data_IF_816027904372
#
_entry.id   IF_816027904372
#
_cell.length_a   1.000
_cell.length_b   1.000
_cell.length_c   1.000
_cell.angle_alpha   90.00
_cell.angle_beta   90.00
_cell.angle_gamma   90.00
#
_symmetry.space_group_name_H-M   'P 1'
#
loop_
_entity.id
_entity.type
_entity.pdbx_description
1 polymer ?
#
# COMPACT_ATOMS: atom_id res chain seq x y z
N UNK A 1 -9.55 -6.29 15.35
CA UNK A 1 -9.24 -5.33 15.90
C UNK A 1 -9.64 -4.22 13.96
N UNK A 2 -10.20 -3.32 13.73
CA UNK A 2 -11.31 -2.96 12.87
C UNK A 2 -9.74 -2.01 11.78
N UNK A 3 -9.98 -2.03 11.03
CA UNK A 3 -8.71 -0.72 9.92
C UNK A 3 -9.14 0.50 10.28
N UNK A 4 -8.43 0.84 11.20
CA UNK A 4 -8.89 2.47 11.35
C UNK A 4 -7.95 2.88 10.45
N UNK A 5 -8.60 4.03 9.46
CA UNK A 5 -7.71 5.17 8.82
C UNK A 5 -6.77 6.04 9.58
N UNK A 6 -5.37 6.46 8.81
CA UNK A 6 -4.93 6.90 9.73
C UNK A 6 -5.26 8.36 9.87
N UNK A 7 -6.40 9.00 9.73
CA UNK A 7 -7.41 9.78 9.95
C UNK A 7 -7.87 9.66 11.08
N UNK A 8 -8.49 8.49 11.31
CA UNK A 8 -8.62 8.10 12.79
C UNK A 8 -7.96 7.69 13.43
N UNK A 9 -7.10 7.33 13.17
CA UNK A 9 -6.11 7.10 14.48
C UNK A 9 -5.37 8.48 15.15
N UNK A 10 -5.37 9.52 14.38
CA UNK A 10 -5.22 10.75 14.20
C UNK A 10 -6.11 11.44 15.37
N UNK A 11 -7.56 11.63 15.16
CA UNK A 11 -8.60 11.73 15.96
C UNK A 11 -8.33 11.31 17.35
N UNK A 12 -8.32 9.58 17.07
CA UNK A 12 -8.85 9.23 18.77
C UNK A 12 -7.33 9.63 19.38
N UNK A 13 -6.20 9.90 18.73
CA UNK A 13 -4.95 10.09 19.92
C UNK A 13 -5.12 11.47 20.00
N UNK A 14 -5.54 12.40 19.37
CA UNK A 14 -5.95 13.94 19.73
C UNK A 14 -7.22 14.11 21.10
N UNK A 15 -7.80 13.06 21.30
CA UNK A 15 -8.92 13.08 21.82
C UNK A 15 -8.31 12.39 23.24
N UNK A 16 -7.19 11.49 23.28
CA UNK A 16 -6.75 11.08 24.68
C UNK A 16 -7.17 8.86 24.69
N UNK A 17 -7.93 9.19 23.28
CA UNK A 17 -8.89 7.33 23.21
C UNK A 17 -7.98 6.57 22.99
N UNK A 18 -6.25 6.80 22.85
CA UNK A 18 -5.31 6.17 22.30
C UNK A 18 -4.07 5.99 23.43
N UNK A 19 -3.42 4.69 23.51
CA UNK A 19 -2.16 4.73 24.02
C UNK A 19 -1.32 4.94 22.98
N UNK A 20 -0.19 5.56 23.66
CA UNK A 20 1.42 5.61 22.04
C UNK A 20 1.51 3.83 21.98
N UNK A 21 1.19 3.42 22.24
CA UNK A 21 1.75 1.95 21.79
C UNK A 21 0.53 1.45 21.00
N UNK A 22 -1.22 1.77 21.57
CA UNK A 22 -1.73 1.88 20.05
C UNK A 22 -1.49 2.53 19.02
N UNK A 23 -0.78 4.00 19.08
CA UNK A 23 -1.27 4.33 17.92
C UNK A 23 -0.16 4.03 16.87
N UNK A 24 1.03 3.78 18.05
CA UNK A 24 2.30 3.08 17.15
C UNK A 24 2.10 1.95 16.26
N UNK A 25 1.26 1.07 17.07
CA UNK A 25 0.40 -0.46 16.51
C UNK A 25 -0.27 0.04 15.22
N UNK A 26 -1.06 0.91 15.37
CA UNK A 26 -1.84 1.07 13.87
C UNK A 26 -1.27 1.68 13.07
N UNK A 27 -0.04 2.63 13.26
CA UNK A 27 0.37 3.29 12.09
C UNK A 27 1.46 2.12 11.10
N UNK A 28 1.82 1.04 12.01
CA UNK A 28 2.90 0.16 11.33
C UNK A 28 1.68 -0.54 10.75
N UNK A 29 0.73 -1.13 11.32
CA UNK A 29 -0.37 -1.92 10.32
C UNK A 29 -0.21 -1.00 9.10
N UNK A 30 -0.97 0.15 8.87
CA UNK A 30 -1.18 1.23 7.81
C UNK A 30 0.21 1.30 7.04
N UNK A 31 1.21 0.96 7.40
CA UNK A 31 2.53 1.53 6.58
C UNK A 31 2.70 -0.22 5.85
N UNK A 32 2.42 -0.94 6.76
CA UNK A 32 2.48 -2.09 6.35
C UNK A 32 1.39 -2.88 5.08
N UNK A 33 0.27 -2.43 5.20
CA UNK A 33 -0.72 -2.26 3.82
C UNK A 33 -0.39 -1.67 2.65
N UNK A 34 0.05 -0.35 3.00
CA UNK A 34 0.39 0.75 2.36
C UNK A 34 1.71 0.23 1.17
N UNK A 35 2.68 -0.84 1.83
CA UNK A 35 3.44 -1.36 1.25
C UNK A 35 3.66 -2.57 0.39
N UNK A 36 2.32 -3.13 0.68
CA UNK A 36 1.77 -4.23 0.33
C UNK A 36 1.39 -3.77 -0.92
N UNK A 37 0.69 -2.98 -0.78
CA UNK A 37 -0.24 -2.39 -2.14
C UNK A 37 0.54 -1.79 -3.17
N UNK A 38 1.61 -0.60 -2.80
CA UNK A 38 2.83 -0.34 -3.70
C UNK A 38 3.55 -1.82 -4.10
N UNK A 39 3.63 -2.81 -3.38
CA UNK A 39 4.71 -3.77 -4.38
C UNK A 39 3.75 -4.72 -4.96
N UNK A 40 2.49 -4.66 -4.90
CA UNK A 40 1.48 -4.98 -6.34
C UNK A 40 1.29 -4.14 -7.25
N UNK A 41 1.30 -2.93 -7.16
CA UNK A 41 0.85 -2.10 -8.60
C UNK A 41 2.27 -1.90 -9.29
N UNK A 42 3.58 -2.01 -8.35
CA UNK A 42 4.89 -2.16 -9.18
C UNK A 42 5.20 -3.50 -9.35
N UNK A 43 4.49 -4.78 -9.17
CA UNK A 43 5.21 -5.70 -10.49
C UNK A 43 3.65 -5.77 -10.91
N UNK A 44 2.27 -5.38 -11.04
CA UNK A 44 1.12 -5.30 -12.28
C UNK A 44 2.15 -4.19 -13.40
N UNK A 45 2.73 -2.82 -13.10
CA UNK A 45 3.58 -2.06 -14.12
C UNK A 45 4.80 -2.72 -14.41
N UNK A 46 5.30 -3.72 -14.08
CA UNK A 46 6.30 -4.40 -14.43
C UNK A 46 6.07 -5.91 -15.62
N UNK A 47 4.89 -6.24 -15.11
CA UNK A 47 4.27 -7.22 -16.28
C UNK A 47 3.28 -5.95 -17.66
N UNK A 48 3.27 -5.26 -17.21
CA UNK A 48 2.53 -4.25 -18.47
C UNK A 48 3.68 -3.98 -19.13
N UNK A 49 4.77 -3.52 -18.43
CA UNK A 49 5.43 -3.09 -19.41
C UNK A 49 6.74 -4.17 -20.41
N UNK A 50 6.95 -5.42 -19.87
CA UNK A 50 7.19 -6.62 -19.87
C UNK A 50 6.47 -7.46 -21.46
N UNK A 51 5.00 -7.19 -21.22
CA UNK A 51 4.37 -7.34 -22.46
C UNK A 51 3.94 -6.84 -23.28
N UNK A 52 4.52 -5.26 -23.14
CA UNK A 52 4.35 -4.41 -24.29
C UNK A 52 5.83 -4.54 -25.50
N UNK A 53 6.52 -4.60 -24.65
CA UNK A 53 7.89 -5.22 -25.55
C UNK A 53 7.93 -6.50 -26.38
N UNK A 54 7.45 -7.57 -25.87
CA UNK A 54 7.09 -9.06 -26.77
C UNK A 54 6.22 -8.52 -27.79
N UNK A 55 4.98 -7.76 -27.85
CA UNK A 55 4.37 -7.57 -29.09
C UNK A 55 4.81 -6.80 -30.02
N UNK A 56 5.93 -6.20 -29.97
CA UNK A 56 6.66 -5.83 -31.07
C UNK A 56 7.60 -6.02 -31.80
N UNK A 57 8.36 -7.33 -31.33
CA UNK A 57 9.30 -8.21 -32.41
C UNK A 57 8.69 -9.23 -33.33
N UNK A 58 7.42 -9.32 -33.00
CA UNK A 58 6.93 -10.22 -34.26
C UNK A 58 6.36 -9.96 -35.53
N UNK A 59 6.94 -8.99 -36.06
CA UNK A 59 6.24 -8.05 -37.03
C UNK A 59 7.22 -8.29 -38.06
N UNK A 60 8.19 -8.57 -38.68
CA UNK A 60 8.98 -8.69 -39.61
C UNK A 60 9.02 -10.50 -39.83
N UNK A 61 8.33 -10.69 -41.45
CA UNK A 61 8.55 -11.59 -42.31
C UNK A 61 7.99 -12.01 -42.82
#
# INVERSE_FOLDING_TARGET
MGNYTLDEVIKRWTRGDMTTEQVVGQTLLIVQDIARRVGTLEKLREEERNGSQSDKGGREE
#
